data_IF_541194641369
#
_entry.id   IF_541194641369
#
_cell.length_a   1.000
_cell.length_b   1.000
_cell.length_c   1.000
_cell.angle_alpha   90.00
_cell.angle_beta   90.00
_cell.angle_gamma   90.00
#
_symmetry.space_group_name_H-M   'P 1'
#
loop_
_entity.id
_entity.type
_entity.pdbx_description
1 polymer ?
#
# COMPACT_ATOMS: atom_id res chain seq x y z
N UNK A 1 13.93 -20.65 10.34
CA UNK A 1 14.15 -19.37 9.69
C UNK A 1 12.84 -20.09 8.61
N UNK A 2 12.33 -18.63 8.46
CA UNK A 2 10.73 -18.52 7.70
C UNK A 2 10.39 -19.04 6.50
N UNK A 3 9.83 -20.12 5.41
CA UNK A 3 10.13 -20.31 4.55
C UNK A 3 10.06 -18.85 3.09
N UNK A 4 10.56 -19.16 2.55
CA UNK A 4 10.38 -18.49 1.24
C UNK A 4 9.31 -18.35 0.62
N UNK A 5 8.33 -18.84 0.54
CA UNK A 5 6.67 -18.44 0.16
C UNK A 5 6.19 -17.92 1.23
N UNK A 6 6.40 -17.86 2.80
CA UNK A 6 5.69 -17.02 3.28
C UNK A 6 5.85 -15.78 3.45
N UNK A 7 7.02 -15.34 2.87
CA UNK A 7 7.78 -13.84 2.95
C UNK A 7 6.49 -13.77 1.97
N UNK A 8 6.61 -14.15 0.65
CA UNK A 8 6.11 -13.80 -0.65
C UNK A 8 4.70 -13.52 0.07
N UNK A 9 3.80 -14.89 0.25
CA UNK A 9 2.16 -14.38 1.05
C UNK A 9 2.28 -13.03 1.90
N UNK A 10 3.05 -12.79 3.12
CA UNK A 10 3.30 -12.01 4.06
C UNK A 10 2.62 -10.50 2.85
N UNK A 11 4.06 -10.53 1.98
CA UNK A 11 4.07 -9.03 0.89
C UNK A 11 2.59 -9.23 0.30
N UNK A 12 1.90 -10.26 -0.29
CA UNK A 12 1.17 -9.91 -1.18
C UNK A 12 -0.60 -9.94 0.11
N UNK A 13 -0.34 -9.86 1.38
CA UNK A 13 -1.25 -9.74 2.10
C UNK A 13 -1.49 -8.34 2.58
N UNK A 14 -0.12 -7.56 3.06
CA UNK A 14 -0.13 -6.37 2.96
C UNK A 14 -0.54 -5.50 1.83
N UNK A 15 -0.15 -5.82 0.30
CA UNK A 15 -0.38 -5.30 -0.59
C UNK A 15 -2.22 -5.17 -1.01
N UNK A 16 -3.03 -6.66 -0.78
CA UNK A 16 -4.28 -6.69 -0.57
C UNK A 16 -4.68 -5.56 0.32
N UNK A 17 -4.14 -5.45 1.25
CA UNK A 17 -4.59 -4.55 2.66
C UNK A 17 -4.53 -2.89 1.70
N UNK A 18 -3.83 -2.48 0.99
CA UNK A 18 -3.30 -1.59 0.99
C UNK A 18 -4.41 -0.85 -0.14
N UNK A 19 -4.60 -2.07 -1.05
CA UNK A 19 -5.31 -2.03 -2.07
C UNK A 19 -6.89 -1.62 -1.56
N UNK A 20 -7.34 -2.43 -0.71
CA UNK A 20 -8.49 -2.36 0.06
C UNK A 20 -8.99 -1.62 0.19
N UNK A 21 -7.82 -0.36 1.11
CA UNK A 21 -8.27 0.77 1.92
C UNK A 21 -7.94 2.15 0.45
N UNK A 22 -7.10 1.91 -0.05
CA UNK A 22 -7.55 2.93 -1.37
C UNK A 22 -8.83 2.80 -1.82
N UNK A 23 -9.60 1.36 -2.30
CA UNK A 23 -10.73 1.35 -2.85
C UNK A 23 -11.87 1.87 -2.08
N UNK A 24 -11.45 1.67 -0.72
CA UNK A 24 -13.05 2.36 0.28
C UNK A 24 -12.48 4.04 0.11
N UNK A 25 -11.66 4.67 0.32
CA UNK A 25 -11.14 6.14 -0.11
C UNK A 25 -12.29 6.59 -1.22
N UNK A 26 -11.75 5.81 -2.20
CA UNK A 26 -13.38 5.80 -3.66
C UNK A 26 -14.46 5.89 -3.20
N UNK A 27 -15.10 5.46 -2.55
CA UNK A 27 -16.14 4.98 -2.14
C UNK A 27 -16.95 6.54 -1.14
N UNK A 28 -15.73 7.17 -0.34
CA UNK A 28 -15.89 8.09 0.17
C UNK A 28 -15.75 9.47 -0.10
N UNK A 29 -15.73 9.32 -1.61
CA UNK A 29 -15.75 10.67 -2.36
C UNK A 29 -16.84 11.57 -2.20
N UNK A 30 -17.01 12.74 -2.08
CA UNK A 30 -18.28 13.63 -1.88
C UNK A 30 -18.31 14.27 -3.12
N UNK A 31 -19.17 13.69 -4.45
CA UNK A 31 -19.09 14.45 -5.64
C UNK A 31 -19.75 15.67 -5.68
N UNK A 32 -20.02 16.14 -4.50
CA UNK A 32 -20.42 17.84 -4.59
C UNK A 32 -18.80 18.34 -4.68
N UNK A 33 -18.35 18.65 -3.92
CA UNK A 33 -16.92 19.07 -3.34
C UNK A 33 -16.02 18.33 -5.22
N UNK A 34 -16.24 17.37 -5.59
CA UNK A 34 -15.68 16.63 -6.55
C UNK A 34 -16.00 17.63 -8.20
N UNK A 35 -17.24 17.52 -8.05
CA UNK A 35 -17.40 18.55 -9.03
C UNK A 35 -17.76 20.34 -9.16
N UNK A 36 -17.41 20.76 -7.84
CA UNK A 36 -16.74 21.63 -7.40
C UNK A 36 -15.79 22.87 -8.47
N UNK A 37 -15.97 24.16 -8.24
CA UNK A 37 -14.57 24.83 -8.52
C UNK A 37 -13.34 24.19 -8.50
N UNK A 38 -13.67 23.63 -6.98
CA UNK A 38 -12.37 22.80 -6.23
C UNK A 38 -12.18 21.44 -6.79
N UNK A 39 -12.72 21.17 -7.29
CA UNK A 39 -12.32 19.48 -7.69
C UNK A 39 -11.09 19.31 -7.49
N UNK A 40 -10.38 19.66 -8.04
CA UNK A 40 -8.89 19.29 -8.51
C UNK A 40 -7.85 19.30 -6.80
N UNK A 41 -8.04 20.45 -6.33
CA UNK A 41 -7.74 20.67 -4.34
C UNK A 41 -8.25 19.55 -3.88
N UNK A 42 -9.66 18.94 -4.06
CA UNK A 42 -10.37 18.07 -3.64
C UNK A 42 -9.57 16.61 -3.80
N UNK A 43 -9.15 16.31 -4.89
CA UNK A 43 -8.89 15.15 -5.40
C UNK A 43 -7.45 15.03 -4.91
N UNK A 44 -6.31 16.19 -4.71
CA UNK A 44 -5.02 15.99 -4.44
C UNK A 44 -5.21 15.65 -3.02
N UNK A 45 -6.26 16.67 -2.10
CA UNK A 45 -6.57 16.28 -0.54
C UNK A 45 -7.05 14.28 -0.65
N UNK A 46 -7.81 14.25 -1.49
CA UNK A 46 -8.18 12.18 -1.32
C UNK A 46 -7.00 11.76 -1.72
N UNK A 47 -5.95 11.78 -2.54
CA UNK A 47 -4.73 11.45 -2.57
C UNK A 47 -3.69 11.44 -1.53
N UNK A 48 -3.43 12.58 -0.85
CA UNK A 48 -2.82 12.64 0.31
C UNK A 48 -3.16 11.89 1.19
N UNK A 49 -4.49 11.99 1.17
CA UNK A 49 -5.10 10.26 2.35
C UNK A 49 -4.92 9.45 2.09
N UNK A 50 -5.25 8.97 1.02
CA UNK A 50 -4.60 7.65 0.33
C UNK A 50 -3.42 7.05 0.51
N UNK A 51 -2.32 7.68 0.35
CA UNK A 51 -1.08 8.03 0.74
C UNK A 51 -0.64 7.93 1.76
N UNK A 52 -1.17 8.50 2.90
CA UNK A 52 -1.08 7.95 4.25
C UNK A 52 -1.72 6.75 4.44
N UNK A 53 -2.69 6.40 4.18
CA UNK A 53 -3.32 5.37 4.85
C UNK A 53 -2.46 3.82 4.65
N UNK A 54 -1.86 3.91 3.18
CA UNK A 54 -1.66 3.04 2.71
C UNK A 54 0.29 2.63 2.91
N UNK A 55 0.47 3.72 3.62
CA UNK A 55 1.54 4.17 4.07
C UNK A 55 2.69 2.71 4.81
N UNK A 56 1.87 2.12 6.02
CA UNK A 56 1.80 1.62 6.99
C UNK A 56 2.65 0.02 6.21
N UNK A 57 1.26 -0.58 5.11
CA UNK A 57 1.39 -1.80 4.36
C UNK A 57 2.81 -2.30 3.63
N UNK A 58 2.67 -0.54 3.00
CA UNK A 58 4.13 -0.41 1.84
C UNK A 58 5.24 -0.58 2.47
N UNK A 59 5.38 0.37 3.91
CA UNK A 59 6.52 0.43 4.34
C UNK A 59 6.95 -0.70 4.85
N UNK A 60 5.73 -1.82 5.41
CA UNK A 60 6.30 -3.17 6.16
C UNK A 60 6.70 -4.28 4.69
N UNK A 61 5.79 -3.76 3.82
CA UNK A 61 6.12 -4.96 3.21
C UNK A 61 7.66 -5.05 1.88
N UNK A 62 8.15 -3.41 2.12
CA UNK A 62 9.68 -3.12 1.80
C UNK A 62 10.71 -3.27 2.83
N UNK A 63 10.09 -3.74 4.19
CA UNK A 63 10.82 -4.13 5.16
C UNK A 63 10.96 -5.52 4.68
N UNK A 64 9.75 -6.49 4.84
CA UNK A 64 9.90 -7.91 4.30
C UNK A 64 10.55 -8.16 3.27
N UNK A 65 10.79 -7.65 2.21
CA UNK A 65 10.98 -7.68 0.96
C UNK A 65 12.74 -7.37 1.02
N UNK A 66 13.21 -6.59 1.88
CA UNK A 66 14.74 -6.61 1.93
C UNK A 66 15.26 -7.76 2.97
N UNK A 67 14.64 -8.03 3.99
CA UNK A 67 14.75 -9.60 4.73
C UNK A 67 14.76 -10.81 3.41
N UNK A 68 13.81 -10.51 2.97
CA UNK A 68 13.56 -11.43 1.60
C UNK A 68 15.12 -11.51 0.74
N UNK A 69 15.27 -10.42 0.15
CA UNK A 69 16.87 -10.37 -0.54
C UNK A 69 17.76 -10.80 0.08
N UNK A 70 18.30 -10.74 1.52
CA UNK A 70 19.53 -11.12 2.39
C UNK A 70 19.12 -12.78 2.37
N UNK A 71 17.77 -13.83 2.58
CA UNK A 71 17.58 -14.61 2.52
C UNK A 71 18.18 -14.80 1.49
N UNK A 72 17.67 -14.97 0.37
CA UNK A 72 18.05 -15.22 -1.24
C UNK A 72 19.84 -15.21 -1.21
N UNK A 73 20.36 -13.95 -1.28
CA UNK A 73 21.78 -13.86 -1.44
C UNK A 73 22.64 -15.12 -0.58
N UNK A 74 22.41 -15.31 0.59
CA UNK A 74 23.22 -16.02 1.64
C UNK A 74 22.26 -17.73 1.51
N UNK A 75 21.83 -17.97 0.59
CA UNK A 75 21.62 -19.09 0.02
C UNK A 75 22.09 -19.38 -1.36
N UNK A 76 22.51 -18.71 -1.82
CA UNK A 76 23.21 -18.91 -2.70
C UNK A 76 24.71 -18.44 -3.00
N UNK A 77 25.45 -18.14 -1.75
CA UNK A 77 26.93 -17.96 -1.78
C UNK A 77 26.88 -18.90 -0.18
#
# INVERSE_FOLDING_TARGET
MKPLRQYVRDVQLLEAQATEKTGQRFLMIDWTEFFSKRGDAYIDLIVKRMEIDIAPEVLMAAVIGRKLSKVIEGATG
#
